data_IF_839508200233
#
_entry.id   IF_839508200233
#
_cell.length_a   1.000
_cell.length_b   1.000
_cell.length_c   1.000
_cell.angle_alpha   90.00
_cell.angle_beta   90.00
_cell.angle_gamma   90.00
#
_symmetry.space_group_name_H-M   'P 1'
#
loop_
_entity.id
_entity.type
_entity.pdbx_description
1 polymer ?
#
# COMPACT_ATOMS: atom_id res chain seq x y z
N UNK A 1 1.22 30.90 10.70
CA UNK A 1 0.15 30.45 11.52
C UNK A 1 0.43 28.71 11.12
N UNK A 2 1.00 27.48 11.36
CA UNK A 2 1.61 26.78 10.51
C UNK A 2 0.74 25.50 11.07
N UNK A 3 -0.36 24.75 10.19
CA UNK A 3 -1.10 23.21 11.04
C UNK A 3 -0.10 21.74 10.73
N UNK A 4 0.82 22.09 11.92
CA UNK A 4 0.96 21.02 12.13
C UNK A 4 0.45 19.47 12.18
N UNK A 5 -0.82 19.37 11.45
CA UNK A 5 -1.30 18.21 11.06
C UNK A 5 -1.30 17.61 10.03
N UNK A 6 -0.16 18.30 9.23
CA UNK A 6 -0.08 16.82 8.13
C UNK A 6 0.94 16.64 7.22
N UNK A 7 2.13 16.50 7.93
CA UNK A 7 3.04 16.06 7.56
C UNK A 7 3.69 14.64 8.54
N UNK A 8 2.76 14.41 9.46
CA UNK A 8 3.47 13.23 10.54
C UNK A 8 3.30 11.97 9.54
N UNK A 9 2.01 11.86 8.95
CA UNK A 9 1.46 10.47 8.46
C UNK A 9 2.52 10.03 7.12
N UNK A 10 3.09 10.91 6.35
CA UNK A 10 4.01 9.74 5.36
C UNK A 10 5.31 8.85 6.10
N UNK A 11 6.13 9.79 7.29
CA UNK A 11 6.76 9.83 8.16
C UNK A 11 6.75 8.80 9.09
N UNK A 12 5.39 8.45 9.55
CA UNK A 12 4.96 7.09 10.25
C UNK A 12 4.79 6.24 9.26
N UNK A 13 4.30 6.54 8.36
CA UNK A 13 4.49 4.80 7.44
C UNK A 13 5.68 4.62 6.82
N UNK A 14 6.22 5.26 6.57
CA UNK A 14 7.74 5.04 6.01
C UNK A 14 8.73 4.36 7.14
N UNK A 15 9.00 4.70 8.50
CA UNK A 15 8.95 3.99 10.04
C UNK A 15 8.38 2.79 9.87
N UNK A 16 7.21 2.47 9.66
CA UNK A 16 6.32 1.54 10.15
C UNK A 16 6.79 0.28 8.94
N UNK A 17 7.26 0.37 7.91
CA UNK A 17 7.71 -0.20 6.78
C UNK A 17 8.99 -0.55 7.12
N UNK A 18 9.81 0.17 7.38
CA UNK A 18 11.37 -0.08 8.25
C UNK A 18 11.14 -1.15 8.89
N UNK A 19 10.58 -0.56 10.34
CA UNK A 19 10.18 -2.13 11.30
C UNK A 19 9.64 -3.46 11.05
N UNK A 20 8.97 -3.06 10.03
CA UNK A 20 7.81 -4.62 9.56
C UNK A 20 9.28 -5.00 8.92
N UNK A 21 9.48 -4.40 8.02
CA UNK A 21 10.94 -5.40 7.46
C UNK A 21 12.14 -5.79 8.50
N UNK A 22 12.43 -5.02 9.40
CA UNK A 22 13.38 -5.53 10.27
C UNK A 22 12.32 -6.97 11.13
N UNK A 23 11.66 -6.53 11.23
CA UNK A 23 10.52 -7.47 11.88
C UNK A 23 10.83 -9.29 11.16
N UNK A 24 10.25 -9.03 9.59
CA UNK A 24 10.70 -9.89 8.62
C UNK A 24 12.39 -10.74 8.36
N UNK A 25 13.14 -9.84 8.40
CA UNK A 25 14.61 -10.27 8.96
C UNK A 25 14.80 -11.35 9.81
N UNK A 26 14.21 -11.01 10.78
CA UNK A 26 14.42 -12.07 12.10
C UNK A 26 13.48 -12.91 11.69
N UNK A 27 12.22 -13.17 11.46
CA UNK A 27 11.10 -13.83 10.78
C UNK A 27 10.54 -13.56 9.67
N UNK A 28 10.65 -14.62 8.88
CA UNK A 28 10.47 -14.17 7.23
C UNK A 28 8.92 -15.13 7.23
N UNK A 29 8.15 -15.75 7.61
CA UNK A 29 7.27 -16.66 8.15
C UNK A 29 6.07 -15.21 9.16
N UNK A 30 6.69 -14.38 9.17
CA UNK A 30 5.42 -13.41 10.12
C UNK A 30 4.58 -12.85 9.51
N UNK A 31 3.48 -13.30 9.05
CA UNK A 31 2.20 -13.14 8.05
C UNK A 31 1.81 -11.97 8.50
N UNK A 32 1.68 -11.27 9.82
CA UNK A 32 0.73 -10.04 10.39
C UNK A 32 2.27 -9.12 10.08
N UNK A 33 3.17 -8.89 9.52
CA UNK A 33 4.38 -7.97 9.70
C UNK A 33 4.38 -7.69 8.03
N UNK A 34 3.96 -8.51 7.46
CA UNK A 34 3.52 -8.45 5.37
C UNK A 34 2.11 -8.05 5.59
N UNK A 35 1.42 -8.28 6.63
CA UNK A 35 -0.12 -7.42 6.26
C UNK A 35 -0.17 -5.71 6.66
N UNK A 36 0.81 -5.66 7.63
CA UNK A 36 1.18 -4.43 8.23
C UNK A 36 1.72 -3.60 7.57
N UNK A 37 3.05 -4.15 6.98
CA UNK A 37 3.70 -3.56 5.32
C UNK A 37 2.77 -3.22 4.73
N UNK A 38 2.10 -3.97 4.20
CA UNK A 38 1.06 -3.55 3.34
C UNK A 38 0.18 -2.19 3.70
N UNK A 39 -0.62 -2.30 4.81
CA UNK A 39 -1.52 -1.45 5.22
C UNK A 39 -0.38 0.04 4.93
N UNK A 40 1.18 -0.01 5.66
CA UNK A 40 2.05 1.53 5.74
C UNK A 40 1.82 1.71 4.04
N UNK A 41 2.36 0.45 2.86
CA UNK A 41 2.55 0.96 1.66
C UNK A 41 0.80 1.56 1.28
N UNK A 42 -0.36 0.98 1.58
CA UNK A 42 -1.36 1.52 0.90
C UNK A 42 -2.11 3.26 2.13
N UNK A 43 -1.32 3.14 2.90
CA UNK A 43 -1.40 4.90 3.42
C UNK A 43 -0.18 5.60 2.60
N UNK A 44 0.54 5.19 2.04
CA UNK A 44 1.39 6.36 1.24
C UNK A 44 0.97 6.45 0.01
N UNK A 45 -0.14 5.59 -0.50
CA UNK A 45 -0.79 5.48 -1.92
C UNK A 45 -0.05 4.51 -3.13
N UNK A 46 0.77 3.62 -2.33
CA UNK A 46 2.25 3.06 -3.02
C UNK A 46 1.11 1.51 -3.05
N UNK A 47 0.32 1.60 -3.94
CA UNK A 47 -0.76 0.21 -4.26
C UNK A 47 -0.13 -0.96 -4.47
N UNK A 48 0.70 -0.62 -5.36
CA UNK A 48 1.40 -1.79 -5.84
C UNK A 48 2.17 -2.57 -5.15
N UNK A 49 3.18 -1.80 -3.99
CA UNK A 49 3.91 -2.35 -3.02
C UNK A 49 3.17 -3.04 -1.63
N UNK A 50 1.87 -2.03 -1.70
CA UNK A 50 0.67 -2.94 -0.47
C UNK A 50 0.62 -4.17 -1.33
N UNK A 51 0.08 -4.63 -2.27
CA UNK A 51 -0.94 -5.55 -3.03
C UNK A 51 0.22 -6.99 -2.84
N UNK A 52 1.69 -6.44 -3.63
CA UNK A 52 2.72 -7.46 -2.80
C UNK A 52 2.62 -8.21 -1.82
N UNK A 53 2.98 -7.14 -0.95
CA UNK A 53 2.99 -7.11 0.78
C UNK A 53 2.13 -8.10 0.97
N UNK A 54 0.56 -7.49 0.64
CA UNK A 54 -0.60 -8.56 1.44
C UNK A 54 -0.14 -9.79 0.45
N UNK A 55 -0.02 -10.02 -0.71
CA UNK A 55 0.37 -11.34 -1.56
C UNK A 55 1.08 -12.29 -0.52
N UNK A 56 2.12 -11.44 -0.18
CA UNK A 56 3.35 -12.68 0.88
C UNK A 56 2.70 -12.90 2.24
N UNK A 57 1.52 -11.74 2.65
CA UNK A 57 1.09 -12.33 4.05
C UNK A 57 0.04 -14.13 3.69
N UNK A 58 -0.56 -13.54 2.81
CA UNK A 58 -1.22 -14.66 2.04
C UNK A 58 -0.72 -15.97 1.57
N UNK A 59 0.82 -15.86 1.26
CA UNK A 59 1.38 -17.14 0.81
C UNK A 59 1.98 -17.47 2.62
N UNK A 60 2.23 -17.09 3.19
CA UNK A 60 2.50 -17.33 4.74
C UNK A 60 1.52 -17.89 5.05
N UNK A 61 0.30 -17.49 5.45
CA UNK A 61 -0.91 -17.71 5.93
C UNK A 61 -2.14 -17.78 4.75
N UNK A 62 -2.24 -18.81 4.17
CA UNK A 62 -3.70 -18.39 3.16
C UNK A 62 -5.07 -18.80 3.70
N UNK A 63 -5.20 -18.63 5.10
CA UNK A 63 -6.61 -18.40 5.53
C UNK A 63 -6.70 -16.96 6.25
N UNK A 64 -5.59 -16.26 6.08
CA UNK A 64 -5.88 -14.62 6.20
C UNK A 64 -6.46 -13.87 5.54
N UNK A 65 -8.04 -13.71 5.97
CA UNK A 65 -9.09 -13.42 5.26
C UNK A 65 -8.47 -11.34 5.02
N UNK A 66 -8.31 -10.90 6.20
CA UNK A 66 -8.02 -9.83 5.99
C UNK A 66 -6.94 -9.11 5.02
N UNK A 67 -5.98 -10.13 4.47
CA UNK A 67 -5.00 -9.82 3.56
C UNK A 67 -4.94 -9.85 2.10
N UNK A 68 -6.50 -10.82 2.34
CA UNK A 68 -6.89 -11.18 1.21
C UNK A 68 -8.01 -9.50 0.78
N UNK A 69 -8.98 -9.51 1.55
CA UNK A 69 -9.54 -7.75 1.81
C UNK A 69 -8.75 -6.72 1.09
N UNK A 70 -7.65 -6.38 2.11
CA UNK A 70 -7.00 -5.25 1.84
C UNK A 70 -6.21 -5.20 0.19
N UNK A 71 -5.88 -6.80 0.10
CA UNK A 71 -4.95 -6.73 -1.47
C UNK A 71 -6.07 -6.14 -2.47
N UNK A 72 -7.54 -6.57 -2.20
CA UNK A 72 -8.62 -6.35 -2.99
C UNK A 72 -9.09 -4.93 -3.26
N UNK A 73 -8.68 -3.78 -2.21
CA UNK A 73 -9.14 -2.69 -1.98
C UNK A 73 -7.73 -2.12 -2.89
N UNK A 74 -6.65 -2.54 -2.48
CA UNK A 74 -5.71 -2.29 -3.57
C UNK A 74 -5.63 -2.25 -4.43
N UNK A 75 -5.83 -3.28 -4.88
CA UNK A 75 -5.86 -3.49 -6.67
C UNK A 75 -7.79 -2.25 -7.17
N UNK A 76 -8.47 -2.21 -6.76
CA UNK A 76 -9.38 -1.51 -6.84
C UNK A 76 -8.35 0.17 -7.12
N UNK A 77 -8.13 0.56 -5.88
CA UNK A 77 -7.37 2.11 -5.77
C UNK A 77 -6.60 2.13 -7.01
N UNK A 78 -5.36 0.85 -7.52
CA UNK A 78 -4.74 0.80 -8.42
C UNK A 78 -5.26 1.64 -9.56
N UNK A 79 -6.69 1.06 -10.04
CA UNK A 79 -7.35 0.88 -11.37
C UNK A 79 -8.00 2.26 -10.87
N UNK A 80 -8.21 2.70 -10.30
CA UNK A 80 -9.12 3.93 -10.13
C UNK A 80 -7.62 4.89 -10.85
N UNK A 81 -7.18 4.84 -9.87
CA UNK A 81 -5.61 5.92 -9.51
C UNK A 81 -5.04 5.81 -11.95
N UNK A 82 -5.34 4.69 -12.47
CA UNK A 82 -4.72 4.43 -13.93
C UNK A 82 -5.79 4.79 -14.91
N UNK A 83 -7.17 4.91 -14.14
CA UNK A 83 -8.09 5.03 -15.01
C UNK A 83 -8.33 7.17 -15.19
N UNK A 84 -7.71 7.62 -13.79
CA UNK A 84 -8.05 9.12 -13.68
C UNK A 84 -6.39 9.54 -14.50
N UNK A 85 -5.25 9.29 -14.51
CA UNK A 85 -4.55 9.51 -15.64
C UNK A 85 -4.60 9.59 -16.90
N UNK A 86 -5.88 7.92 -17.51
CA UNK A 86 -5.70 8.02 -18.96
C UNK A 86 -6.97 8.49 -19.68
N UNK A 87 -7.80 9.44 -18.53
CA UNK A 87 -8.42 10.32 -19.05
C UNK A 87 -7.90 12.04 -18.87
N UNK A 88 -6.83 12.13 -17.93
CA UNK A 88 -6.51 13.38 -18.44
C UNK A 88 -5.62 13.48 -19.32
N UNK A 89 -4.76 12.65 -19.42
CA UNK A 89 -3.90 12.29 -21.23
C UNK A 89 -4.73 12.36 -22.36
N UNK A 90 -6.34 12.20 -22.15
CA UNK A 90 -7.03 12.42 -23.18
C UNK A 90 -7.82 13.86 -23.37
N UNK A 91 -7.86 14.23 -22.35
CA UNK A 91 -8.47 15.49 -22.40
C UNK A 91 -7.38 16.41 -23.04
N UNK A 92 -5.80 16.52 -22.32
CA UNK A 92 -5.02 17.28 -22.60
C UNK A 92 -4.71 17.09 -24.13
N UNK A 93 -5.15 15.98 -25.06
CA UNK A 93 -4.70 15.91 -26.23
C UNK A 93 -5.73 16.04 -27.06
N UNK A 94 -6.83 16.87 -26.58
CA UNK A 94 -8.23 16.71 -27.02
C UNK A 94 -8.62 18.50 -27.44
N UNK A 95 -7.66 19.18 -26.11
CA UNK A 95 -7.67 21.08 -26.61
C UNK A 95 -6.37 21.37 -27.47
N UNK A 96 -5.29 20.58 -27.95
CA UNK A 96 -4.56 20.71 -28.61
C UNK A 96 -4.58 20.55 -30.66
#
# INVERSE_FOLDING_TARGET
MWIAGLLIHPAMNLKAIQDYDQALQIDSQYAVAYYFRGNAYYDLGEYRSAILSYGQAIQVNSEYIEAYKSRASAYEKLNDFKSEISDLEKNNLSDA
#
